data_IF_719471657633
#
_entry.id   IF_719471657633
#
_cell.length_a   1.000
_cell.length_b   1.000
_cell.length_c   1.000
_cell.angle_alpha   90.00
_cell.angle_beta   90.00
_cell.angle_gamma   90.00
#
_symmetry.space_group_name_H-M   'P 1'
#
loop_
_entity.id
_entity.type
_entity.pdbx_description
1 polymer ?
#
# COMPACT_ATOMS: atom_id res chain seq x y z
N UNK A 1 -8.44 4.37 12.37
CA UNK A 1 -9.18 3.26 12.86
C UNK A 1 -8.34 1.98 11.14
N UNK A 2 -8.91 2.43 10.18
CA UNK A 2 -8.71 1.45 8.85
C UNK A 2 -7.11 1.42 9.27
N UNK A 3 -6.17 2.18 9.18
CA UNK A 3 -4.53 2.01 9.34
C UNK A 3 -4.06 1.55 10.24
N UNK A 4 -4.87 1.28 11.90
CA UNK A 4 -4.89 0.80 13.04
C UNK A 4 -5.20 -1.00 12.83
N UNK A 5 -5.78 -1.54 12.46
CA UNK A 5 -6.31 -2.59 12.30
C UNK A 5 -5.64 -3.22 11.03
N UNK A 6 -5.12 -2.52 10.11
CA UNK A 6 -4.40 -3.28 8.93
C UNK A 6 -2.77 -3.52 9.63
N UNK A 7 -2.58 -2.44 10.48
CA UNK A 7 -1.20 -2.50 11.00
C UNK A 7 -1.26 -3.69 12.29
N UNK A 8 -2.18 -3.54 13.23
CA UNK A 8 -2.86 -4.36 14.03
C UNK A 8 -2.34 -5.99 13.39
N UNK A 9 -3.48 -6.44 12.22
CA UNK A 9 -2.95 -7.52 11.04
C UNK A 9 -1.64 -7.96 10.93
N UNK A 10 -1.11 -7.08 10.29
CA UNK A 10 0.20 -7.19 9.79
C UNK A 10 1.23 -7.61 11.27
N UNK A 11 1.04 -6.60 12.31
CA UNK A 11 1.69 -7.71 13.45
C UNK A 11 1.25 -8.74 13.41
N UNK A 12 0.23 -9.50 13.72
CA UNK A 12 -0.34 -10.68 14.44
C UNK A 12 0.35 -11.69 12.98
N UNK A 13 0.10 -11.12 11.85
CA UNK A 13 0.66 -12.03 10.89
C UNK A 13 2.48 -12.27 11.16
N UNK A 14 3.02 -11.33 11.21
CA UNK A 14 4.21 -11.76 11.21
C UNK A 14 4.81 -12.25 12.93
N UNK A 15 4.21 -11.69 14.04
CA UNK A 15 4.44 -12.61 15.27
C UNK A 15 3.73 -14.04 15.72
N UNK A 16 2.74 -14.58 15.06
CA UNK A 16 2.36 -15.64 15.04
C UNK A 16 3.26 -16.67 14.54
N UNK A 17 4.13 -16.00 13.57
CA UNK A 17 5.24 -17.26 12.81
C UNK A 17 6.39 -16.56 13.15
N UNK A 18 6.86 -15.95 14.33
CA UNK A 18 8.06 -16.01 14.35
C UNK A 18 9.04 -14.79 14.12
N UNK A 19 8.34 -13.84 13.06
CA UNK A 19 8.98 -13.15 12.10
C UNK A 19 8.78 -11.60 12.77
N UNK A 20 10.28 -10.91 12.32
CA UNK A 20 9.92 -9.63 12.59
C UNK A 20 8.89 -8.75 12.16
N UNK A 21 8.75 -7.87 12.68
CA UNK A 21 8.47 -7.08 12.21
C UNK A 21 8.56 -5.19 12.10
N UNK A 22 9.14 -4.70 10.86
CA UNK A 22 9.33 -3.37 10.88
C UNK A 22 8.65 -2.54 10.25
N UNK A 23 8.99 -1.02 10.58
CA UNK A 23 8.04 -0.34 10.52
C UNK A 23 8.68 0.72 9.14
N UNK A 24 8.17 1.02 8.56
CA UNK A 24 8.91 2.01 6.83
C UNK A 24 7.71 3.07 7.02
N UNK A 25 8.43 4.15 7.09
CA UNK A 25 7.18 5.90 7.01
C UNK A 25 7.62 5.95 5.73
N UNK A 26 6.26 5.94 4.41
CA UNK A 26 6.16 6.09 3.26
C UNK A 26 5.95 7.85 3.14
N UNK A 27 7.54 9.12 3.20
CA UNK A 27 6.97 10.23 3.05
C UNK A 27 7.58 10.54 1.98
N UNK A 28 7.82 10.08 0.65
CA UNK A 28 8.09 10.26 -0.54
C UNK A 28 6.48 11.56 -1.47
N UNK A 29 5.81 11.20 -0.60
CA UNK A 29 4.72 12.53 -0.90
C UNK A 29 4.50 13.40 -0.26
N UNK A 30 4.18 14.79 -0.45
CA UNK A 30 4.04 15.85 0.68
C UNK A 30 3.11 15.32 1.61
N UNK A 31 3.56 15.12 2.94
CA UNK A 31 3.30 14.48 3.87
C UNK A 31 2.95 16.34 4.80
N UNK A 32 1.79 15.52 5.77
CA UNK A 32 1.48 17.01 6.76
C UNK A 32 3.07 16.65 7.53
N UNK A 33 3.73 17.64 8.14
CA UNK A 33 4.16 17.73 8.87
C UNK A 33 4.04 16.83 10.65
N UNK A 34 4.72 16.08 10.81
CA UNK A 34 4.35 15.05 12.45
C UNK A 34 3.46 14.47 12.10
N UNK A 35 3.13 14.12 11.08
CA UNK A 35 1.83 12.84 10.74
C UNK A 35 2.40 11.48 10.69
N UNK A 36 3.73 11.48 10.53
CA UNK A 36 4.44 9.94 10.49
C UNK A 36 4.48 9.58 12.23
N UNK A 37 4.86 10.43 12.64
CA UNK A 37 5.01 10.26 14.32
C UNK A 37 4.09 9.98 14.68
N UNK A 38 3.07 10.84 14.62
CA UNK A 38 1.48 10.36 15.30
C UNK A 38 0.95 9.08 14.74
N UNK A 39 0.96 8.58 13.63
CA UNK A 39 1.07 7.30 13.11
C UNK A 39 2.06 6.28 14.18
N UNK A 40 2.62 6.50 14.25
CA UNK A 40 3.90 5.46 15.21
C UNK A 40 3.63 5.62 16.46
N UNK A 41 2.92 6.87 17.45
CA UNK A 41 2.61 6.62 18.68
C UNK A 41 1.03 6.28 18.54
N UNK A 42 0.28 6.28 17.74
CA UNK A 42 -0.83 5.80 17.74
C UNK A 42 -1.19 4.14 17.39
N UNK A 43 0.01 3.91 17.39
CA UNK A 43 0.67 2.13 16.70
C UNK A 43 0.54 1.89 18.14
N UNK A 44 1.70 2.24 19.00
CA UNK A 44 2.57 2.45 20.03
C UNK A 44 1.29 2.50 20.75
N UNK A 45 -0.06 3.33 20.80
CA UNK A 45 -0.80 3.51 22.02
C UNK A 45 -1.91 2.46 22.08
N UNK A 46 -2.09 1.74 21.12
CA UNK A 46 -2.93 0.50 20.95
C UNK A 46 -1.86 -0.81 21.53
N UNK A 47 -0.15 -0.99 21.94
CA UNK A 47 0.34 -1.88 21.75
C UNK A 47 1.17 -2.86 21.24
N UNK A 48 1.04 -1.99 19.90
CA UNK A 48 2.12 -2.39 19.13
C UNK A 48 3.36 -2.21 18.88
N UNK A 49 4.28 -2.94 19.42
CA UNK A 49 5.81 -2.96 18.81
C UNK A 49 6.18 -3.08 17.47
N UNK A 50 7.77 -2.75 17.27
CA UNK A 50 8.26 -3.17 15.77
C UNK A 50 9.98 -3.17 16.03
N UNK A 51 10.38 -3.79 15.29
CA UNK A 51 11.56 -4.45 15.56
C UNK A 51 12.44 -3.08 14.64
N UNK A 52 13.47 -2.65 15.33
CA UNK A 52 14.24 -0.88 15.19
C UNK A 52 15.00 -1.54 13.95
N UNK A 53 15.63 -0.60 13.32
CA UNK A 53 14.80 0.67 12.68
C UNK A 53 13.73 1.21 12.35
N UNK A 54 13.40 2.31 12.16
CA UNK A 54 11.95 3.09 11.74
C UNK A 54 13.04 3.52 10.34
N UNK A 55 12.47 2.96 8.91
CA UNK A 55 12.96 3.50 7.83
C UNK A 55 12.24 4.82 7.41
N UNK A 56 12.73 5.64 6.46
CA UNK A 56 12.35 6.11 6.41
C UNK A 56 12.23 6.68 4.52
N UNK A 57 11.42 6.31 3.84
CA UNK A 57 11.57 6.62 2.19
C UNK A 57 12.64 7.53 1.44
N UNK A 58 12.06 8.81 1.87
CA UNK A 58 13.15 9.62 2.01
C UNK A 58 14.73 9.81 1.80
N UNK A 59 14.46 9.27 2.90
CA UNK A 59 16.65 8.94 2.87
C UNK A 59 16.99 7.74 2.44
N UNK A 60 16.23 6.94 1.64
CA UNK A 60 16.35 6.13 0.36
C UNK A 60 16.88 6.35 -1.12
N UNK A 61 16.59 7.47 -1.44
CA UNK A 61 16.32 7.39 -2.93
C UNK A 61 17.44 6.79 -3.80
N UNK A 62 18.67 7.04 -3.68
CA UNK A 62 20.16 6.28 -4.21
C UNK A 62 19.44 4.93 -4.24
N UNK A 63 18.89 4.40 -3.90
CA UNK A 63 18.28 3.15 -4.25
C UNK A 63 17.27 2.46 -5.46
N UNK A 64 16.31 3.54 -5.23
CA UNK A 64 15.40 3.51 -6.19
C UNK A 64 15.78 3.98 -7.60
N UNK A 65 16.51 5.12 -7.33
CA UNK A 65 17.29 5.40 -8.85
C UNK A 65 18.30 4.02 -9.32
N UNK A 66 18.95 3.55 -8.38
CA UNK A 66 19.83 2.69 -8.96
C UNK A 66 18.88 1.53 -9.16
N UNK A 67 17.44 1.02 -9.05
CA UNK A 67 16.81 -0.04 -9.55
C UNK A 67 16.81 0.71 -10.56
N UNK A 68 15.97 2.03 -11.00
CA UNK A 68 16.08 2.64 -12.32
C UNK A 68 17.33 2.80 -13.68
N UNK A 69 17.87 2.87 -13.01
CA UNK A 69 19.18 2.89 -13.72
C UNK A 69 19.28 1.41 -14.61
N UNK A 70 19.01 0.50 -13.89
CA UNK A 70 18.91 -1.11 -13.82
C UNK A 70 18.08 -1.12 -14.56
N UNK A 71 16.56 -1.20 -14.76
CA UNK A 71 15.83 -1.05 -15.64
C UNK A 71 16.19 -0.36 -16.98
N UNK A 72 16.62 0.68 -17.38
CA UNK A 72 16.50 1.75 -18.34
C UNK A 72 18.03 0.95 -18.88
N UNK A 73 19.52 0.31 -18.30
CA UNK A 73 20.63 -0.42 -18.67
C UNK A 73 19.91 -2.00 -20.08
N UNK A 74 18.66 -2.05 -19.53
CA UNK A 74 18.21 -3.08 -20.26
C UNK A 74 16.98 -3.04 -20.97
N UNK A 75 17.02 -1.69 -21.36
CA UNK A 75 15.84 -0.87 -22.26
C UNK A 75 14.42 -0.91 -21.76
N UNK A 76 14.07 -1.76 -20.60
CA UNK A 76 12.80 -1.35 -20.42
C UNK A 76 12.32 -0.32 -19.60
N UNK A 77 12.82 0.74 -20.28
CA UNK A 77 12.20 2.15 -19.51
C UNK A 77 11.78 3.40 -20.81
N UNK A 78 10.57 4.23 -20.52
CA UNK A 78 10.60 4.76 -21.36
C UNK A 78 9.49 6.65 -20.89
N UNK A 79 10.33 7.43 -21.85
CA UNK A 79 9.68 8.47 -21.29
C UNK A 79 8.11 8.67 -21.24
N UNK A 80 7.44 9.70 -20.73
CA UNK A 80 5.97 9.52 -20.70
C UNK A 80 5.61 11.33 -20.61
N UNK A 81 5.21 12.03 -21.27
CA UNK A 81 4.71 12.85 -20.76
C UNK A 81 2.91 13.33 -21.30
N UNK A 82 1.91 12.37 -20.70
CA UNK A 82 0.57 12.68 -20.45
C UNK A 82 0.47 13.04 -19.02
N UNK A 83 -0.39 13.90 -19.03
CA UNK A 83 -0.91 14.11 -18.04
C UNK A 83 -2.10 13.48 -17.17
N UNK A 84 -2.43 13.71 -16.05
CA UNK A 84 -3.27 12.35 -15.36
C UNK A 84 -4.82 12.34 -16.21
N UNK A 85 -5.30 13.33 -16.98
CA UNK A 85 -6.56 14.24 -17.47
C UNK A 85 -6.61 13.66 -18.85
N UNK A 86 -5.47 13.23 -19.57
CA UNK A 86 -4.62 13.00 -20.85
C UNK A 86 -4.88 11.09 -20.69
N UNK A 87 -4.66 10.58 -19.38
CA UNK A 87 -4.53 9.18 -19.30
C UNK A 87 -6.05 8.64 -18.88
N UNK A 88 -6.59 9.43 -17.80
CA UNK A 88 -8.02 9.43 -17.76
C UNK A 88 -9.30 9.50 -18.90
N UNK A 89 -8.93 10.56 -20.02
CA UNK A 89 -9.56 10.63 -20.92
C UNK A 89 -9.49 9.34 -21.78
N UNK A 90 -8.28 8.80 -22.07
CA UNK A 90 -7.77 7.32 -23.15
C UNK A 90 -8.72 6.41 -22.39
N UNK A 91 -8.54 6.28 -20.81
CA UNK A 91 -9.10 5.07 -20.74
C UNK A 91 -11.02 4.99 -20.60
N UNK A 92 -11.28 5.98 -20.84
CA UNK A 92 -13.12 6.26 -20.66
C UNK A 92 -13.28 5.50 -22.60
N UNK A 93 -12.16 5.56 -23.22
CA UNK A 93 -12.56 5.21 -24.42
C UNK A 93 -13.18 3.60 -24.51
N UNK A 94 -14.25 3.32 -25.13
CA UNK A 94 -14.62 1.81 -25.51
C UNK A 94 -14.19 0.25 -25.00
N UNK A 95 -12.79 0.49 -25.09
CA UNK A 95 -12.03 -1.12 -25.08
C UNK A 95 -10.22 -0.98 -24.71
N UNK A 96 -10.30 -0.04 -23.36
CA UNK A 96 -9.21 -0.11 -22.88
C UNK A 96 -10.07 -0.55 -21.20
N UNK A 97 -8.72 -1.17 -20.61
CA UNK A 97 -8.85 -1.81 -19.68
C UNK A 97 -8.93 -0.66 -18.50
N UNK A 98 -10.31 -1.20 -17.37
CA UNK A 98 -10.44 0.38 -16.29
C UNK A 98 -8.81 0.53 -15.95
N UNK A 99 -8.26 1.60 -15.58
CA UNK A 99 -7.82 2.27 -14.91
C UNK A 99 -5.97 1.96 -15.08
N UNK A 100 -6.04 1.20 -16.96
CA UNK A 100 -4.60 0.95 -16.67
C UNK A 100 -3.95 2.13 -17.97
N UNK A 101 -2.88 2.02 -17.86
CA UNK A 101 -2.23 2.78 -18.95
C UNK A 101 -2.26 2.51 -20.43
N UNK A 102 -2.62 3.15 -20.99
CA UNK A 102 -2.83 2.94 -22.52
C UNK A 102 -1.95 2.83 -23.48
N UNK A 103 -0.82 2.79 -23.04
CA UNK A 103 1.01 3.53 -23.46
C UNK A 103 1.16 4.19 -24.48
N UNK A 104 0.01 5.18 -24.81
CA UNK A 104 0.31 6.41 -25.73
C UNK A 104 1.77 6.80 -25.83
N UNK A 105 2.59 6.93 -25.20
CA UNK A 105 4.30 7.68 -24.90
C UNK A 105 4.92 6.49 -25.70
N UNK A 106 4.48 5.16 -25.36
CA UNK A 106 5.25 3.85 -25.52
C UNK A 106 6.21 4.02 -26.57
N UNK A 107 5.73 4.42 -27.51
CA UNK A 107 6.17 3.90 -29.32
C UNK A 107 6.77 5.61 -30.08
N UNK A 108 6.91 6.71 -28.72
CA UNK A 108 6.98 7.85 -29.56
C UNK A 108 8.65 7.63 -30.02
N UNK A 109 8.70 8.14 -31.07
CA UNK A 109 10.17 8.45 -31.90
C UNK A 109 10.78 9.50 -31.16
N UNK A 110 12.11 9.63 -31.59
CA UNK A 110 13.09 10.50 -30.91
C UNK A 110 12.66 11.69 -31.45
N UNK A 111 11.78 11.87 -32.37
CA UNK A 111 11.56 13.09 -33.01
C UNK A 111 10.50 13.82 -32.38
N UNK A 112 9.63 13.21 -31.92
CA UNK A 112 8.42 13.00 -30.45
C UNK A 112 9.03 13.48 -29.24
N UNK A 113 10.04 12.84 -29.19
CA UNK A 113 10.82 12.73 -27.79
C UNK A 113 11.23 14.44 -28.05
N UNK A 114 11.73 14.57 -28.34
CA UNK A 114 12.38 16.63 -28.51
C UNK A 114 11.15 17.07 -28.54
N UNK A 115 10.41 17.08 -29.15
CA UNK A 115 9.39 18.20 -29.68
C UNK A 115 8.30 18.15 -28.20
N UNK A 116 8.34 17.17 -27.42
CA UNK A 116 7.75 17.15 -26.09
C UNK A 116 7.87 17.64 -25.09
N UNK A 117 9.69 17.35 -24.89
CA UNK A 117 10.55 17.99 -24.13
C UNK A 117 10.75 20.02 -24.63
N UNK A 118 10.37 20.05 -25.43
CA UNK A 118 11.10 21.84 -25.92
C UNK A 118 9.50 21.79 -25.37
N UNK A 119 8.64 21.68 -25.38
CA UNK A 119 6.96 22.17 -25.17
C UNK A 119 7.34 22.61 -23.24
N UNK A 120 8.52 22.34 -22.84
CA UNK A 120 8.85 22.26 -21.27
C UNK A 120 7.61 21.09 -20.97
N UNK A 121 7.41 20.03 -20.88
CA UNK A 121 6.44 19.37 -20.29
C UNK A 121 7.11 18.33 -19.40
N UNK A 122 7.09 18.10 -17.94
CA UNK A 122 7.52 17.26 -17.05
C UNK A 122 7.48 15.73 -17.71
N UNK A 123 8.37 14.97 -18.17
CA UNK A 123 8.51 13.41 -18.23
C UNK A 123 8.50 12.60 -17.08
N UNK A 124 7.40 11.93 -16.90
CA UNK A 124 7.56 10.95 -16.34
C UNK A 124 8.51 9.64 -16.79
N UNK A 125 8.69 8.84 -15.92
CA UNK A 125 9.48 7.44 -16.54
C UNK A 125 8.55 6.50 -15.96
N UNK A 126 8.46 5.55 -17.32
CA UNK A 126 7.55 4.34 -16.70
C UNK A 126 7.94 3.05 -17.47
N UNK A 127 7.88 2.07 -16.79
CA UNK A 127 8.12 0.91 -17.38
C UNK A 127 7.56 0.34 -18.45
N UNK A 128 8.54 -0.69 -19.88
CA UNK A 128 8.16 -1.10 -20.49
C UNK A 128 7.81 -2.47 -20.07
N UNK A 129 6.31 -2.50 -20.11
CA UNK A 129 5.68 -4.33 -19.50
C UNK A 129 6.18 -5.01 -20.82
N UNK A 130 6.24 -6.11 -20.60
CA UNK A 130 6.80 -7.36 -21.89
C UNK A 130 5.74 -8.19 -21.61
N UNK A 131 4.42 -7.66 -20.61
CA UNK A 131 3.23 -8.82 -20.27
C UNK A 131 2.28 -8.09 -19.92
N UNK A 132 0.99 -8.40 -20.20
CA UNK A 132 -0.74 -7.91 -19.96
C UNK A 132 -0.95 -8.66 -18.66
N UNK A 133 -0.51 -9.38 -18.07
CA UNK A 133 -0.88 -10.03 -17.13
C UNK A 133 0.07 -10.48 -16.09
N UNK A 134 0.03 -10.82 -14.61
CA UNK A 134 0.64 -11.54 -13.91
C UNK A 134 -0.12 -12.11 -12.84
N UNK A 135 0.29 -13.73 -12.53
CA UNK A 135 -0.65 -14.06 -11.40
C UNK A 135 0.44 -14.41 -10.07
N UNK A 136 0.08 -13.79 -8.58
CA UNK A 136 0.23 -14.06 -7.77
C UNK A 136 -0.32 -14.79 -7.02
N UNK A 137 0.51 -15.54 -5.60
CA UNK A 137 -0.65 -16.35 -4.19
C UNK A 137 -0.93 -15.69 -3.29
N UNK A 138 -1.87 -15.30 -2.82
CA UNK A 138 -2.70 -14.40 -1.93
C UNK A 138 -2.90 -15.43 -0.95
N UNK A 139 -2.13 -15.41 0.73
CA UNK A 139 -2.56 -15.99 1.65
C UNK A 139 -4.06 -16.31 2.09
N UNK A 140 -4.84 -15.01 1.80
CA UNK A 140 -6.46 -15.37 2.16
C UNK A 140 -7.53 -15.36 1.16
N UNK A 141 -6.92 -15.41 0.25
CA UNK A 141 -7.73 -14.81 -1.15
C UNK A 141 -7.36 -15.93 -2.56
N UNK A 142 -6.30 -16.66 -2.41
CA UNK A 142 -5.99 -17.76 -2.73
C UNK A 142 -4.74 -16.94 -4.06
N UNK A 143 -4.94 -17.83 -5.44
CA UNK A 143 -4.55 -17.40 -6.68
C UNK A 143 -5.47 -16.25 -7.48
N UNK A 144 -4.73 -14.75 -7.54
CA UNK A 144 -4.77 -14.05 -7.85
C UNK A 144 -4.45 -13.65 -9.77
N UNK A 145 -4.82 -13.35 -10.40
CA UNK A 145 -4.02 -13.30 -12.12
C UNK A 145 -5.00 -11.41 -12.43
N UNK A 146 -3.78 -10.66 -12.77
CA UNK A 146 -4.20 -9.16 -12.71
C UNK A 146 -3.08 -8.62 -13.42
N UNK A 147 -3.25 -7.87 -14.05
CA UNK A 147 -3.21 -6.39 -14.98
C UNK A 147 -2.03 -6.40 -14.53
N UNK A 148 -1.06 -6.14 -15.67
CA UNK A 148 -0.06 -5.10 -15.22
C UNK A 148 0.13 -4.30 -16.66
N UNK A 149 0.51 -2.74 -16.60
CA UNK A 149 0.85 -2.30 -17.16
C UNK A 149 1.84 -1.49 -17.63
N UNK A 150 2.36 -0.37 -18.29
CA UNK A 150 3.38 0.39 -18.15
C UNK A 150 3.08 1.26 -16.94
N UNK A 151 3.59 0.63 -15.72
CA UNK A 151 3.74 1.15 -14.21
C UNK A 151 4.71 2.63 -14.11
N UNK A 152 4.49 3.88 -13.60
CA UNK A 152 5.36 4.76 -13.26
C UNK A 152 6.53 4.13 -12.42
N UNK A 153 7.38 4.91 -12.73
CA UNK A 153 8.74 4.43 -12.18
C UNK A 153 9.21 5.85 -11.24
N UNK A 154 9.41 6.69 -12.22
CA UNK A 154 9.44 7.89 -11.73
C UNK A 154 8.84 8.94 -11.97
N UNK A 155 8.21 10.05 -11.29
CA UNK A 155 7.00 11.41 -11.59
C UNK A 155 8.19 12.19 -12.36
N UNK A 156 6.89 12.77 -12.89
CA UNK A 156 7.47 13.97 -13.55
C UNK A 156 8.33 15.14 -12.49
N UNK A 157 7.54 15.08 -11.32
CA UNK A 157 8.66 16.47 -10.60
C UNK A 157 9.94 15.14 -9.71
N UNK A 158 10.37 14.20 -10.43
CA UNK A 158 11.82 13.79 -10.32
C UNK A 158 11.72 12.73 -9.09
N UNK A 159 9.98 12.62 -8.27
CA UNK A 159 9.89 11.38 -7.35
C UNK A 159 10.04 10.27 -7.79
N UNK A 160 10.46 9.10 -7.24
CA UNK A 160 9.99 7.88 -7.28
C UNK A 160 8.74 7.66 -6.58
N UNK A 161 8.16 6.55 -8.22
CA UNK A 161 6.64 6.16 -7.36
C UNK A 161 6.64 5.28 -6.64
N UNK A 162 5.44 5.22 -6.11
CA UNK A 162 5.08 4.19 -4.68
C UNK A 162 5.65 3.47 -5.00
N UNK A 163 4.77 2.59 -6.02
CA UNK A 163 5.29 0.70 -6.77
C UNK A 163 6.53 0.15 -6.80
N UNK A 164 7.28 1.60 -7.08
CA UNK A 164 8.86 1.42 -7.46
C UNK A 164 9.44 1.33 -5.98
N UNK A 165 9.53 2.20 -5.23
CA UNK A 165 9.60 2.63 -3.92
C UNK A 165 9.61 0.97 -2.82
N UNK A 166 8.26 0.77 -2.59
CA UNK A 166 7.48 -0.59 -2.19
C UNK A 166 8.73 -1.98 -2.42
N UNK A 167 8.87 -2.06 -3.92
CA UNK A 167 9.20 -2.99 -4.19
C UNK A 167 10.75 -2.96 -3.68
N UNK A 168 11.46 -2.04 -3.77
CA UNK A 168 13.24 -2.07 -3.56
C UNK A 168 13.01 -2.30 -2.44
N UNK A 169 12.53 -1.16 -1.39
CA UNK A 169 12.56 -1.57 -0.07
C UNK A 169 12.12 -3.06 0.54
N UNK A 170 11.23 -3.56 0.48
CA UNK A 170 10.70 -4.66 0.99
C UNK A 170 11.93 -5.49 0.53
N UNK A 171 12.60 -5.52 -0.42
CA UNK A 171 13.67 -6.79 -1.31
C UNK A 171 15.14 -5.95 -0.01
N UNK A 172 14.99 -5.00 -0.12
CA UNK A 172 16.32 -4.46 1.02
C UNK A 172 16.33 -4.82 2.18
N UNK A 173 14.76 -4.71 2.95
CA UNK A 173 14.78 -4.97 4.16
C UNK A 173 13.99 -6.32 4.34
N UNK A 174 14.33 -7.44 3.63
CA UNK A 174 14.43 -8.73 3.70
C UNK A 174 12.82 -9.49 4.21
N UNK A 175 11.86 -7.91 3.62
CA UNK A 175 10.67 -8.50 3.76
C UNK A 175 9.62 -10.02 3.23
N UNK A 176 9.90 -10.64 3.93
CA UNK A 176 8.91 -11.98 3.30
C UNK A 176 7.71 -12.20 3.03
N UNK A 177 6.93 -11.29 3.76
CA UNK A 177 5.47 -11.20 3.65
C UNK A 177 4.81 -9.43 3.64
N UNK A 178 3.75 -9.36 3.24
CA UNK A 178 2.95 -8.59 3.16
C UNK A 178 1.34 -8.14 3.13
N UNK A 179 1.43 -7.96 4.21
CA UNK A 179 -0.07 -7.43 4.92
C UNK A 179 -0.57 -6.58 4.13
N UNK A 180 -1.47 -6.10 4.03
CA UNK A 180 -2.10 -5.38 3.38
C UNK A 180 -3.78 -4.77 3.08
N UNK A 181 -4.02 -3.63 2.54
CA UNK A 181 -6.23 -4.03 2.52
C UNK A 181 -6.30 -4.32 1.19
N UNK A 182 -6.95 -5.31 0.90
CA UNK A 182 -7.83 -5.69 -0.12
C UNK A 182 -7.77 -4.31 -1.30
N UNK A 183 -7.69 -3.19 -1.46
CA UNK A 183 -8.03 -2.21 -2.17
C UNK A 183 -6.61 -2.12 -2.91
N UNK A 184 -5.61 -2.48 -2.42
CA UNK A 184 -4.01 -3.03 -3.23
C UNK A 184 -4.16 -4.12 -3.99
N UNK A 185 -4.70 -5.31 -3.65
CA UNK A 185 -4.95 -6.34 -4.32
C UNK A 185 -4.64 -5.94 -6.27
N UNK A 186 -5.42 -5.08 -6.88
CA UNK A 186 -4.63 -5.28 -8.31
C UNK A 186 -3.63 -4.25 -8.57
N UNK A 187 -2.96 -3.57 -7.97
CA UNK A 187 -1.61 -3.55 -7.76
C UNK A 187 -0.49 -4.52 -7.93
N UNK A 188 -0.87 -5.22 -6.60
CA UNK A 188 0.43 -6.72 -6.68
C UNK A 188 1.05 -7.20 -7.96
N UNK A 189 -0.16 -7.16 -8.82
CA UNK A 189 0.49 -8.36 -9.99
C UNK A 189 1.72 -7.57 -11.03
N UNK A 190 1.30 -6.38 -10.99
CA UNK A 190 2.25 -5.39 -11.39
C UNK A 190 3.69 -5.18 -10.45
N UNK A 191 3.31 -5.23 -9.14
CA UNK A 191 4.74 -5.23 -8.31
C UNK A 191 5.35 -6.03 -8.14
N UNK A 192 4.96 -7.82 -8.31
CA UNK A 192 5.30 -8.72 -7.96
C UNK A 192 5.93 -8.75 -9.62
N UNK A 193 5.57 -8.33 -10.54
CA UNK A 193 6.35 -8.41 -11.96
C UNK A 193 7.55 -7.60 -11.83
N UNK A 194 7.53 -6.10 -12.04
CA UNK A 194 8.40 -5.23 -11.28
C UNK A 194 9.42 -6.16 -10.71
N UNK A 195 9.33 -7.01 -9.53
CA UNK A 195 10.33 -7.46 -8.29
C UNK A 195 10.98 -8.43 -9.65
N UNK A 196 10.02 -9.36 -10.27
CA UNK A 196 11.17 -10.49 -10.79
C UNK A 196 11.77 -9.46 -12.32
N UNK A 197 11.28 -8.62 -12.90
CA UNK A 197 12.23 -7.69 -13.36
C UNK A 197 13.64 -7.23 -13.02
N UNK A 198 13.56 -7.09 -11.75
CA UNK A 198 14.84 -6.52 -10.89
C UNK A 198 15.24 -7.40 -10.10
N UNK A 199 14.93 -8.78 -10.88
CA UNK A 199 15.61 -10.09 -10.19
C UNK A 199 15.54 -10.33 -8.44
N UNK A 200 14.42 -9.26 -8.35
CA UNK A 200 14.17 -9.28 -6.62
C UNK A 200 13.47 -10.55 -5.76
N UNK A 201 13.43 -10.54 -4.73
CA UNK A 201 12.51 -11.72 -4.49
C UNK A 201 11.03 -10.94 -4.48
N UNK A 202 9.99 -12.07 -4.59
CA UNK A 202 8.67 -11.67 -4.39
C UNK A 202 8.16 -12.40 -3.08
N UNK A 203 7.39 -11.35 -2.53
CA UNK A 203 7.17 -11.47 -0.92
C UNK A 203 5.77 -12.54 -1.04
N UNK A 204 5.81 -12.80 0.15
CA UNK A 204 4.06 -13.55 0.38
C UNK A 204 3.56 -12.61 0.50
N UNK A 205 2.07 -12.45 0.01
CA UNK A 205 1.06 -11.43 0.00
C UNK A 205 -0.02 -11.86 0.57
N UNK A 206 -0.40 -11.27 1.67
CA UNK A 206 -2.22 -11.37 2.49
C UNK A 206 -3.02 -9.79 2.50
N UNK A 207 -3.68 -9.85 1.66
CA UNK A 207 -4.56 -8.94 1.08
C UNK A 207 -5.86 -8.82 2.59
N UNK A 208 -6.12 -8.17 3.23
CA UNK A 208 -7.07 -8.29 4.42
C UNK A 208 -8.06 -7.17 3.98
N UNK A 209 -9.55 -7.67 4.37
CA UNK A 209 -10.51 -6.50 4.20
C UNK A 209 -10.81 -5.20 4.80
N UNK A 210 -10.99 -4.04 4.40
CA UNK A 210 -10.81 -2.93 4.78
C UNK A 210 -12.12 -2.52 5.90
N UNK A 211 -11.78 -1.28 6.50
CA UNK A 211 -12.57 -0.47 7.14
C UNK A 211 -13.38 0.54 6.35
N UNK A 212 -14.69 0.15 5.92
CA UNK A 212 -15.72 0.76 5.98
C UNK A 212 -16.72 1.73 6.35
N UNK A 213 -17.12 2.50 5.96
CA UNK A 213 -18.03 3.25 7.00
C UNK A 213 -19.63 2.78 6.71
N UNK A 214 -20.46 3.59 7.04
CA UNK A 214 -21.72 3.39 6.78
C UNK A 214 -22.59 3.61 5.93
N UNK A 215 -21.98 4.01 4.89
CA UNK A 215 -22.23 4.11 3.33
C UNK A 215 -21.71 3.33 2.26
N UNK A 216 -21.05 1.91 3.04
CA UNK A 216 -19.95 0.52 2.12
C UNK A 216 -18.67 1.79 1.69
N UNK A 217 -18.19 2.75 2.02
CA UNK A 217 -16.93 3.67 1.32
C UNK A 217 -15.71 3.37 2.48
N UNK A 218 -14.99 3.30 1.72
CA UNK A 218 -13.58 3.32 2.43
C UNK A 218 -13.59 4.40 3.44
N UNK A 219 -13.05 3.80 4.96
CA UNK A 219 -13.13 5.50 5.49
C UNK A 219 -12.46 6.16 5.75
N UNK A 220 -12.26 7.17 5.48
CA UNK A 220 -12.16 8.78 5.38
C UNK A 220 -11.95 9.91 6.23
N UNK A 221 -11.30 10.71 6.73
CA UNK A 221 -10.84 11.47 7.26
C UNK A 221 -12.24 12.37 7.87
N UNK A 222 -13.10 12.67 6.16
CA UNK A 222 -14.39 13.24 6.25
C UNK A 222 -15.28 12.85 6.88
N UNK A 223 -15.70 11.67 6.83
CA UNK A 223 -16.48 11.09 7.86
C UNK A 223 -16.64 10.89 9.44
N UNK A 224 -15.71 11.72 9.68
CA UNK A 224 -15.44 11.94 11.27
C UNK A 224 -14.36 11.45 12.39
N UNK A 225 -14.46 10.99 13.27
CA UNK A 225 -13.50 10.76 14.37
C UNK A 225 -13.05 8.97 14.00
N UNK A 226 -12.12 9.07 12.82
CA UNK A 226 -11.14 7.45 12.22
C UNK A 226 -10.02 7.37 12.26
N UNK A 227 -9.65 8.63 13.53
CA UNK A 227 -8.19 8.26 13.58
C UNK A 227 -8.16 8.36 15.37
N UNK A 228 -6.83 7.42 16.13
CA UNK A 228 -7.16 7.06 17.56
C UNK A 228 -7.41 8.07 18.46
N UNK A 229 -6.75 9.38 18.47
CA UNK A 229 -7.06 11.09 18.76
C UNK A 229 -7.92 11.36 18.41
N UNK A 230 -9.15 11.32 17.63
CA UNK A 230 -10.56 11.63 17.29
C UNK A 230 -11.62 10.60 18.19
N UNK A 231 -11.25 9.52 18.53
CA UNK A 231 -11.98 8.34 19.25
C UNK A 231 -11.62 8.79 20.37
N UNK A 232 -10.35 9.09 21.17
CA UNK A 232 -10.03 9.45 22.35
C UNK A 232 -10.87 11.06 22.88
N UNK A 233 -11.07 12.09 21.42
CA UNK A 233 -11.74 13.11 21.82
C UNK A 233 -13.13 12.86 22.54
N UNK A 234 -13.61 11.70 21.84
CA UNK A 234 -15.01 10.99 21.92
C UNK A 234 -15.37 10.69 23.66
N UNK A 235 -14.02 10.32 24.03
CA UNK A 235 -13.69 9.79 25.50
C UNK A 235 -13.50 8.36 26.13
N UNK A 236 -12.74 7.78 24.59
CA UNK A 236 -12.66 6.74 24.54
C UNK A 236 -11.33 6.40 24.47
N UNK A 237 -10.96 5.36 26.11
CA UNK A 237 -9.54 5.06 25.68
C UNK A 237 -8.53 4.31 24.68
N UNK A 238 -6.96 3.98 24.31
CA UNK A 238 -6.65 3.08 23.52
C UNK A 238 -7.04 1.88 23.85
N UNK A 239 -7.60 1.63 24.85
CA UNK A 239 -7.55 -0.05 25.09
C UNK A 239 -8.93 -0.70 24.63
N UNK A 240 -9.80 0.68 24.63
CA UNK A 240 -11.18 0.65 24.13
C UNK A 240 -11.34 0.56 22.28
N UNK A 241 -10.31 0.91 22.63
CA UNK A 241 -10.19 0.90 21.03
C UNK A 241 -9.27 -0.08 20.51
N UNK A 242 -8.63 -0.45 20.76
CA UNK A 242 -7.97 -2.29 20.54
C UNK A 242 -8.63 -2.83 21.05
N UNK A 243 -9.94 -3.10 21.61
CA UNK A 243 -10.85 -3.98 22.06
C UNK A 243 -11.92 -4.30 21.05
N UNK A 244 -12.24 -3.04 20.50
CA UNK A 244 -12.79 -3.02 19.07
C UNK A 244 -12.57 -3.17 17.74
N UNK A 245 -11.28 -3.09 17.38
CA UNK A 245 -10.10 -3.33 16.46
C UNK A 245 -10.30 -5.63 16.79
N UNK A 246 -9.91 -5.75 18.04
CA UNK A 246 -9.50 -7.22 18.15
C UNK A 246 -11.22 -7.71 17.84
N UNK A 247 -12.12 -7.12 18.55
CA UNK A 247 -13.73 -7.72 18.39
C UNK A 247 -14.16 -7.60 16.75
N UNK A 248 -13.37 -6.64 16.22
CA UNK A 248 -13.73 -6.56 14.54
C UNK A 248 -12.87 -7.96 13.33
N UNK A 249 -11.97 -8.89 13.94
CA UNK A 249 -11.36 -9.78 13.76
C UNK A 249 -11.82 -11.04 14.38
N UNK A 250 -12.88 -10.88 15.39
CA UNK A 250 -13.50 -12.02 15.72
C UNK A 250 -13.16 -12.39 17.04
N UNK A 251 -12.29 -11.56 18.40
CA UNK A 251 -11.60 -11.61 18.76
C UNK A 251 -11.85 -10.72 20.36
N UNK A 252 -12.68 -11.86 21.74
CA UNK A 252 -13.68 -10.88 21.90
C UNK A 252 -13.34 -11.12 23.39
N UNK A 253 -13.27 -9.72 24.27
CA UNK A 253 -12.19 -9.76 25.34
C UNK A 253 -11.03 -10.13 25.57
N UNK A 254 -10.02 -9.52 24.14
CA UNK A 254 -9.17 -9.34 24.28
C UNK A 254 -8.42 -8.21 24.83
N UNK A 255 -7.25 -7.50 25.33
CA UNK A 255 -6.94 -6.53 26.06
C UNK A 255 -5.46 -5.77 25.59
N UNK A 256 -5.01 -6.77 24.96
CA UNK A 256 -3.58 -6.69 24.35
C UNK A 256 -3.37 -7.42 23.20
N UNK A 257 -2.27 -6.60 22.56
CA UNK A 257 -2.04 -7.86 21.13
C UNK A 257 -1.60 -9.23 21.71
N UNK A 258 -1.25 -9.16 22.72
CA UNK A 258 -0.55 -10.69 23.46
C UNK A 258 -1.92 -11.13 23.31
N UNK A 259 -2.58 -11.02 23.75
CA UNK A 259 -3.92 -12.17 24.17
C UNK A 259 -4.27 -12.46 22.58
N UNK A 260 -4.58 -11.82 21.38
CA UNK A 260 -4.63 -12.11 20.46
C UNK A 260 -3.25 -12.94 19.96
N UNK A 261 -2.60 -13.00 19.98
CA UNK A 261 -1.34 -13.49 19.57
C UNK A 261 -0.98 -15.18 19.40
N UNK A 262 -2.24 -15.72 20.53
CA UNK A 262 -2.08 -16.65 21.65
C UNK A 262 -3.02 -17.37 20.58
N UNK A 263 -3.92 -16.92 20.32
CA UNK A 263 -5.33 -17.62 19.66
C UNK A 263 -5.41 -17.00 18.40
N UNK A 264 -4.51 -16.56 17.40
CA UNK A 264 -4.45 -15.96 16.31
C UNK A 264 -4.15 -16.71 15.22
N UNK A 265 -5.54 -17.22 14.37
CA UNK A 265 -5.17 -17.83 13.13
C UNK A 265 -5.52 -17.56 11.95
N UNK A 266 -5.20 -17.04 11.05
CA UNK A 266 -5.16 -16.23 9.46
C UNK A 266 -6.74 -17.18 9.45
N UNK A 267 -7.08 -18.36 9.01
CA UNK A 267 -7.75 -19.17 8.65
C UNK A 267 -9.64 -18.30 9.35
N UNK A 268 -9.06 -18.20 10.68
CA UNK A 268 -10.53 -17.76 10.86
C UNK A 268 -11.21 -16.46 10.79
N UNK A 269 -9.77 -15.42 10.25
CA UNK A 269 -10.38 -13.91 10.07
C UNK A 269 -11.45 -13.77 9.42
N UNK A 270 -12.63 -12.78 9.44
CA UNK A 270 -13.60 -12.74 8.74
C UNK A 270 -13.44 -11.81 7.50
N UNK A 271 -13.43 -12.42 6.28
CA UNK A 271 -13.57 -11.96 4.86
C UNK A 271 -14.10 -11.02 4.42
N UNK A 272 -15.38 -10.58 5.50
CA UNK A 272 -16.29 -9.68 4.97
C UNK A 272 -15.74 -7.88 5.58
N UNK A 273 -15.61 -6.71 5.12
CA UNK A 273 -15.29 -5.47 5.78
C UNK A 273 -15.93 -5.24 6.45
N UNK A 274 -15.01 -4.13 7.73
CA UNK A 274 -15.58 -4.00 8.88
C UNK A 274 -16.42 -2.72 8.60
N UNK A 275 -17.61 -2.67 8.93
CA UNK A 275 -18.46 -1.72 8.38
C UNK A 275 -18.46 -0.18 10.30
N UNK A 276 -17.37 0.66 10.34
CA UNK A 276 -17.48 1.38 11.39
C UNK A 276 -18.54 2.52 10.98
N UNK A 277 -19.27 2.70 12.27
CA UNK A 277 -19.87 4.67 12.71
C UNK A 277 -18.79 5.45 12.89
N UNK A 278 -18.42 6.45 12.48
CA UNK A 278 -17.00 7.06 13.21
C UNK A 278 -17.60 8.39 13.97
N UNK A 279 -19.14 8.27 14.23
CA UNK A 279 -19.85 9.03 14.89
C UNK A 279 -20.98 8.67 16.34
N UNK A 280 -20.54 6.85 15.92
CA UNK A 280 -20.99 6.27 17.43
C UNK A 280 -20.14 5.91 18.28
N UNK A 281 -19.98 6.17 19.58
CA UNK A 281 -19.01 4.95 20.58
C UNK A 281 -19.12 3.90 19.51
N UNK A 282 -17.45 3.35 20.06
CA UNK A 282 -17.03 1.93 19.44
C UNK A 282 -17.53 1.26 21.24
N UNK A 283 -18.78 0.21 21.02
CA UNK A 283 -19.54 -0.79 21.98
C UNK A 283 -18.45 -1.63 22.21
N UNK A 284 -18.41 -1.91 23.68
CA UNK A 284 -17.48 -2.76 24.77
C UNK A 284 -18.14 -3.97 24.33
N UNK A 285 -17.22 -4.97 23.73
CA UNK A 285 -17.26 -6.42 22.99
C UNK A 285 -17.81 -6.87 24.37
N UNK A 286 -19.18 -7.17 24.23
CA UNK A 286 -20.60 -7.95 25.32
C UNK A 286 -19.91 -9.42 25.31
#
# INVERSE_FOLDING_TARGET
>A
MGNLRTGLLAWLFARSTGRGFLMRVEDLDRVKKGAAERQLEDLAAIGLDWDPPVVWQSQRLPLYEAAIERLTAAGLTYECFCTRREIQQAVTAPHGPMGAYPGTCRNLTDQQIRERRAEGRPAALRLRAGISEFTVTDRLLGEYRGAVDDLVLRRGDGTPAYNLAVVVDDADQGIDQVVRGDDLLPSTPRQAYLATLLGLPVPEYAHVPLVLNTAGQRLAKRDGAVTLRDRMALGESPQQVFGALAASLGYIGANTPSDLLEEFRPADLPREPWTLDPNGLLQPSS
#
